data_IF_654378502578
#
_entry.id   IF_654378502578
#
_cell.length_a   1.000
_cell.length_b   1.000
_cell.length_c   1.000
_cell.angle_alpha   90.00
_cell.angle_beta   90.00
_cell.angle_gamma   90.00
#
_symmetry.space_group_name_H-M   'P 1'
#
loop_
_entity.id
_entity.type
_entity.pdbx_description
1 polymer ?
#
# COMPACT_ATOMS: atom_id res chain seq x y z
N UNK A 1 -48.32 -3.03 -22.07
CA UNK A 1 -48.61 -4.33 -22.22
C UNK A 1 -47.42 -4.33 -23.58
N UNK A 2 -46.27 -5.24 -23.72
CA UNK A 2 -45.32 -5.47 -24.42
C UNK A 2 -45.88 -7.19 -25.53
N UNK A 3 -46.49 -6.55 -26.83
CA UNK A 3 -47.42 -7.71 -27.52
C UNK A 3 -46.23 -8.35 -27.91
N UNK A 4 -45.75 -9.88 -27.88
CA UNK A 4 -44.83 -10.87 -28.04
C UNK A 4 -45.66 -11.66 -29.09
N UNK A 5 -45.56 -11.54 -30.50
CA UNK A 5 -46.33 -12.47 -31.34
C UNK A 5 -45.93 -13.97 -31.87
N UNK A 6 -45.45 -14.66 -30.40
CA UNK A 6 -44.70 -15.58 -29.58
C UNK A 6 -45.94 -16.65 -29.20
N UNK A 7 -46.24 -17.69 -29.98
CA UNK A 7 -46.72 -18.59 -29.15
C UNK A 7 -46.55 -20.07 -28.88
N UNK A 8 -46.75 -19.99 -27.52
CA UNK A 8 -45.89 -20.62 -26.43
C UNK A 8 -44.97 -20.38 -25.50
N UNK A 9 -44.69 -19.36 -24.81
CA UNK A 9 -44.36 -18.63 -23.86
C UNK A 9 -44.39 -19.05 -22.22
N UNK A 10 -43.32 -19.59 -22.04
CA UNK A 10 -43.80 -20.38 -20.68
C UNK A 10 -42.68 -19.12 -19.84
N UNK A 11 -41.78 -18.56 -20.09
CA UNK A 11 -41.68 -17.38 -19.03
C UNK A 11 -40.97 -16.25 -20.05
N UNK A 12 -41.78 -14.89 -18.66
CA UNK A 12 -41.66 -13.96 -19.53
C UNK A 12 -40.25 -13.56 -18.88
N UNK A 13 -38.93 -12.64 -20.21
CA UNK A 13 -38.03 -11.77 -19.16
C UNK A 13 -38.43 -10.54 -18.41
N UNK A 14 -37.68 -10.30 -17.37
CA UNK A 14 -38.40 -9.51 -16.05
C UNK A 14 -37.45 -8.69 -15.66
N UNK A 15 -37.34 -7.76 -15.94
CA UNK A 15 -36.35 -6.90 -14.79
C UNK A 15 -36.30 -7.17 -13.21
N UNK A 16 -35.25 -6.92 -12.81
CA UNK A 16 -35.50 -6.98 -11.21
C UNK A 16 -35.77 -5.65 -10.80
N UNK A 17 -36.83 -5.56 -9.76
CA UNK A 17 -37.13 -4.25 -9.58
C UNK A 17 -36.57 -3.93 -7.58
N UNK A 18 -36.44 -3.14 -7.56
CA UNK A 18 -35.75 -2.97 -6.01
C UNK A 18 -35.77 -1.68 -5.40
N UNK A 19 -35.51 -1.32 -3.63
CA UNK A 19 -35.82 -0.27 -3.18
C UNK A 19 -34.12 -0.12 -2.70
N UNK A 20 -33.45 0.49 -2.72
CA UNK A 20 -32.53 0.69 -1.21
C UNK A 20 -32.54 1.75 -0.11
N UNK A 21 -32.33 1.27 0.37
CA UNK A 21 -32.76 2.02 1.84
C UNK A 21 -31.22 2.38 2.99
N UNK A 22 -30.63 3.95 3.02
CA UNK A 22 -29.16 3.86 4.12
C UNK A 22 -30.28 4.57 5.10
N UNK A 23 -30.26 3.73 6.63
CA UNK A 23 -30.72 4.68 7.70
C UNK A 23 -32.05 5.73 7.79
N UNK A 24 -33.17 4.65 6.96
CA UNK A 24 -34.13 5.00 6.66
C UNK A 24 -34.43 5.87 5.61
N UNK A 25 -33.32 6.74 4.88
CA UNK A 25 -33.35 7.55 3.96
C UNK A 25 -33.21 6.54 2.79
N UNK A 26 -34.08 6.73 1.19
CA UNK A 26 -33.68 5.76 -0.31
C UNK A 26 -32.35 6.49 -0.54
N UNK A 27 -31.79 5.48 -1.15
CA UNK A 27 -30.64 5.91 -1.90
C UNK A 27 -31.19 5.73 -2.98
N UNK A 28 -31.99 4.56 -3.56
CA UNK A 28 -32.63 4.00 -4.77
C UNK A 28 -33.75 4.02 -4.85
N UNK A 29 -35.08 4.61 -5.57
CA UNK A 29 -36.63 3.47 -5.51
C UNK A 29 -36.58 3.06 -6.85
N UNK A 30 -37.51 2.18 -7.02
CA UNK A 30 -37.50 1.16 -8.00
C UNK A 30 -36.48 1.03 -9.25
N UNK A 31 -35.28 1.06 -8.75
CA UNK A 31 -34.49 0.49 -9.48
C UNK A 31 -34.62 -1.11 -10.07
N UNK A 32 -34.33 -0.38 -11.55
CA UNK A 32 -34.72 -1.74 -12.21
C UNK A 32 -33.44 -2.10 -12.86
N UNK A 33 -33.19 -3.78 -12.78
CA UNK A 33 -31.80 -4.20 -13.11
C UNK A 33 -32.33 -5.43 -14.39
N UNK A 34 -31.53 -5.62 -15.61
CA UNK A 34 -31.41 -6.86 -16.09
C UNK A 34 -31.05 -7.90 -15.44
N UNK A 35 -29.84 -7.92 -14.43
CA UNK A 35 -29.47 -9.36 -13.53
C UNK A 35 -29.86 -9.35 -12.18
N UNK A 36 -30.61 -10.50 -11.88
CA UNK A 36 -30.23 -10.46 -10.44
C UNK A 36 -29.14 -9.88 -9.30
N UNK A 37 -27.77 -9.87 -9.91
CA UNK A 37 -26.69 -9.15 -9.76
C UNK A 37 -26.72 -8.09 -9.65
N UNK A 38 -27.05 -7.11 -8.45
CA UNK A 38 -27.00 -5.91 -8.27
C UNK A 38 -25.30 -5.06 -7.31
N UNK A 39 -25.30 -4.03 -8.15
CA UNK A 39 -25.03 -3.20 -6.92
C UNK A 39 -25.87 -2.32 -6.07
N UNK A 40 -25.92 -2.34 -4.66
CA UNK A 40 -26.91 -1.45 -3.95
C UNK A 40 -25.93 0.07 -3.19
N UNK A 41 -24.94 -0.20 -3.34
CA UNK A 41 -24.19 1.56 -2.68
C UNK A 41 -22.93 1.28 -3.30
N UNK A 42 -23.06 1.61 -4.67
CA UNK A 42 -21.83 1.92 -5.54
C UNK A 42 -20.69 1.48 -5.76
N UNK A 43 -20.63 -0.03 -6.46
CA UNK A 43 -19.77 -0.49 -5.80
C UNK A 43 -19.25 -1.17 -4.48
N UNK A 44 -19.44 -0.84 -3.55
CA UNK A 44 -19.22 -0.72 -2.56
C UNK A 44 -19.47 -2.28 -1.88
N UNK A 45 -21.20 -2.16 -2.07
CA UNK A 45 -21.94 -3.42 -1.86
C UNK A 45 -22.41 -3.76 -2.99
N UNK A 46 -22.28 -5.38 -3.52
CA UNK A 46 -23.08 -6.34 -4.03
C UNK A 46 -23.56 -7.18 -3.62
N UNK A 47 -25.04 -7.73 -4.32
CA UNK A 47 -25.43 -8.81 -3.93
C UNK A 47 -26.50 -9.48 -5.22
N UNK A 48 -26.71 -10.74 -4.96
CA UNK A 48 -27.79 -11.73 -5.88
C UNK A 48 -29.33 -11.89 -5.07
N UNK A 49 -29.91 -11.45 -6.00
CA UNK A 49 -31.24 -11.04 -5.49
C UNK A 49 -31.88 -12.62 -5.89
N UNK A 50 -32.59 -13.42 -4.66
CA UNK A 50 -32.77 -14.77 -5.06
C UNK A 50 -34.02 -14.97 -4.95
N UNK A 51 -35.19 -14.30 -4.43
CA UNK A 51 -36.65 -14.14 -3.81
C UNK A 51 -37.24 -12.88 -3.54
N UNK A 52 -38.07 -12.75 -3.55
CA UNK A 52 -38.87 -11.16 -3.51
C UNK A 52 -39.29 -11.37 -1.83
N UNK A 53 -38.62 -9.56 -1.23
CA UNK A 53 -38.86 -9.67 0.00
C UNK A 53 -38.23 -8.39 0.53
N UNK A 54 -37.54 -8.20 1.54
CA UNK A 54 -37.47 -7.46 2.41
C UNK A 54 -36.33 -7.78 3.28
N UNK A 55 -35.16 -7.20 3.06
CA UNK A 55 -34.10 -7.50 4.11
C UNK A 55 -32.88 -6.70 4.72
N UNK A 56 -32.52 -6.70 5.50
CA UNK A 56 -31.64 -5.85 6.04
C UNK A 56 -30.17 -6.53 6.30
N UNK A 57 -29.54 -5.54 5.54
CA UNK A 57 -27.86 -5.81 5.34
C UNK A 57 -27.14 -5.15 6.68
N UNK A 58 -26.21 -5.58 7.11
CA UNK A 58 -25.48 -5.17 8.26
C UNK A 58 -23.88 -4.83 7.82
N UNK A 59 -23.59 -4.36 7.56
CA UNK A 59 -21.73 -4.38 6.99
C UNK A 59 -21.28 -3.92 8.49
N UNK A 60 -20.00 -5.55 9.08
CA UNK A 60 -19.32 -4.61 10.05
C UNK A 60 -17.49 -4.79 9.46
N UNK A 61 -17.02 -4.45 10.24
CA UNK A 61 -15.72 -4.20 10.35
C UNK A 61 -15.01 -5.48 10.25
N UNK A 62 -14.49 -5.61 9.66
CA UNK A 62 -13.83 -7.39 9.36
C UNK A 62 -12.19 -6.88 10.38
N UNK A 63 -12.32 -6.64 11.76
CA UNK A 63 -11.08 -6.44 12.46
C UNK A 63 -10.15 -7.11 12.56
N UNK A 64 -10.23 -8.35 11.84
CA UNK A 64 -9.08 -9.17 11.83
C UNK A 64 -8.32 -9.27 10.74
N UNK A 65 -8.98 -8.67 9.57
CA UNK A 65 -8.18 -8.28 8.65
C UNK A 65 -7.16 -6.58 8.97
N UNK A 66 -7.83 -6.12 9.40
CA UNK A 66 -7.48 -4.36 9.65
C UNK A 66 -6.30 -4.82 10.82
N UNK A 67 -6.30 -5.80 12.12
CA UNK A 67 -5.33 -6.26 12.74
C UNK A 67 -4.10 -6.69 12.42
N UNK A 68 -4.62 -7.50 11.09
CA UNK A 68 -3.47 -8.34 10.28
C UNK A 68 -2.71 -7.31 9.43
N UNK A 69 -3.49 -6.54 8.75
CA UNK A 69 -2.97 -5.51 7.94
C UNK A 69 -1.86 -4.55 8.75
N UNK A 70 -1.97 -3.84 9.58
CA UNK A 70 -1.13 -3.38 10.87
C UNK A 70 -0.23 -4.13 11.13
N UNK A 71 -0.17 -5.14 11.35
CA UNK A 71 1.21 -6.30 12.23
C UNK A 71 1.91 -6.14 10.86
N UNK A 72 1.68 -7.01 10.10
CA UNK A 72 2.31 -6.90 8.78
C UNK A 72 3.08 -5.76 8.06
N UNK A 73 2.12 -4.50 8.42
CA UNK A 73 3.23 -3.02 8.01
C UNK A 73 4.31 -2.89 8.52
N UNK A 74 3.91 -2.79 10.32
CA UNK A 74 4.93 -3.23 11.53
C UNK A 74 5.58 -3.81 10.96
N UNK A 75 5.94 -4.89 10.78
CA UNK A 75 6.62 -6.40 10.90
C UNK A 75 7.36 -5.45 9.57
N UNK A 76 7.33 -5.77 8.48
CA UNK A 76 7.69 -5.15 7.05
C UNK A 76 8.61 -3.92 7.12
N UNK A 77 7.94 -2.60 8.34
CA UNK A 77 8.64 -1.55 8.67
C UNK A 77 9.83 -1.78 9.52
N UNK A 78 9.77 -2.46 10.38
CA UNK A 78 10.92 -2.75 11.39
C UNK A 78 11.96 -3.70 10.36
N UNK A 79 11.76 -4.72 9.51
CA UNK A 79 12.58 -5.18 8.53
C UNK A 79 13.36 -4.31 7.75
N UNK A 80 12.59 -3.58 7.07
CA UNK A 80 13.09 -2.39 6.56
C UNK A 80 14.25 -1.56 7.39
N UNK A 81 13.87 -1.25 8.19
CA UNK A 81 14.74 0.34 9.20
C UNK A 81 16.00 -1.09 9.29
N UNK A 82 15.97 -2.57 9.89
CA UNK A 82 16.53 -3.44 10.47
C UNK A 82 18.43 -3.22 9.14
N UNK A 83 17.09 -3.59 7.51
CA UNK A 83 18.11 -3.56 6.83
C UNK A 83 18.70 -2.48 6.64
N UNK A 84 18.43 -1.52 6.57
CA UNK A 84 19.27 0.16 6.53
C UNK A 84 20.15 0.59 7.13
N UNK A 85 19.66 -0.08 8.80
CA UNK A 85 20.46 0.11 9.36
C UNK A 85 21.97 -0.38 9.30
N UNK A 86 21.45 -2.02 9.13
CA UNK A 86 22.89 -3.39 8.93
C UNK A 86 23.75 -2.67 7.75
N UNK A 87 23.30 -1.99 6.58
CA UNK A 87 24.11 -1.54 5.49
C UNK A 87 24.14 -0.36 5.46
N UNK A 88 24.40 0.35 6.33
CA UNK A 88 24.33 2.18 6.58
C UNK A 88 25.92 2.36 5.74
N UNK A 89 27.03 1.49 5.82
CA UNK A 89 28.41 1.43 4.76
C UNK A 89 28.52 1.12 3.64
N UNK A 90 27.26 0.79 3.30
CA UNK A 90 27.57 0.24 1.78
C UNK A 90 26.98 1.56 0.93
N UNK A 91 26.59 2.53 1.28
CA UNK A 91 26.15 3.76 0.41
C UNK A 91 25.54 5.03 0.91
N UNK A 92 26.13 6.27 0.16
CA UNK A 92 25.71 7.24 1.00
C UNK A 92 24.78 7.23 0.92
N UNK A 93 23.58 7.45 -0.03
CA UNK A 93 21.78 7.01 0.30
C UNK A 93 21.14 6.55 1.18
N UNK A 94 21.40 5.44 1.81
CA UNK A 94 21.62 4.60 2.93
C UNK A 94 21.08 5.37 4.11
N UNK A 95 21.53 6.21 4.45
CA UNK A 95 21.59 6.26 5.67
C UNK A 95 20.59 7.54 5.72
N UNK A 96 20.65 8.43 4.39
CA UNK A 96 19.50 9.46 4.22
C UNK A 96 18.19 8.58 4.07
N UNK A 97 18.09 7.36 3.38
CA UNK A 97 16.80 6.95 3.26
C UNK A 97 16.43 6.10 4.75
N UNK A 98 17.35 5.71 5.81
CA UNK A 98 16.79 4.93 7.18
C UNK A 98 16.35 6.51 7.80
N UNK A 99 17.13 7.66 7.99
CA UNK A 99 16.66 8.57 8.60
C UNK A 99 15.25 9.35 8.21
N UNK A 100 15.22 9.67 6.44
CA UNK A 100 14.00 9.64 5.94
C UNK A 100 12.38 8.34 6.35
N UNK A 101 12.97 7.53 6.45
CA UNK A 101 11.97 6.22 6.96
C UNK A 101 11.45 6.29 8.36
N UNK A 102 12.39 6.78 9.46
CA UNK A 102 11.45 7.36 11.01
C UNK A 102 10.67 8.28 10.92
N UNK A 103 9.85 7.61 11.99
CA UNK A 103 8.81 8.51 12.09
C UNK A 103 9.08 9.40 13.18
N UNK A 104 8.95 10.90 12.92
CA UNK A 104 8.80 12.22 13.42
C UNK A 104 8.05 11.82 14.90
N UNK A 105 8.71 12.50 16.23
CA UNK A 105 7.51 12.59 16.97
C UNK A 105 6.42 13.15 17.32
N UNK A 106 6.13 14.02 16.22
CA UNK A 106 4.95 14.42 16.03
C UNK A 106 3.54 13.73 15.89
N UNK A 107 4.13 12.56 14.71
CA UNK A 107 2.95 11.40 15.07
C UNK A 107 2.96 10.52 16.18
N UNK A 108 3.55 10.42 17.20
CA UNK A 108 3.33 9.57 18.54
C UNK A 108 1.90 9.29 18.94
N UNK A 109 1.84 10.59 19.00
CA UNK A 109 -0.05 10.80 19.98
C UNK A 109 -0.93 10.40 19.02
N UNK A 110 -0.89 10.51 17.70
CA UNK A 110 -2.14 10.19 16.58
C UNK A 110 -1.72 8.20 16.87
N UNK A 111 -0.43 7.86 16.69
CA UNK A 111 -0.28 6.57 16.36
C UNK A 111 -0.41 5.44 17.61
N UNK A 112 -0.03 6.03 19.02
CA UNK A 112 -0.49 5.74 20.11
C UNK A 112 -1.64 5.74 20.55
N UNK A 113 -2.82 6.50 19.64
CA UNK A 113 -4.40 6.32 20.34
C UNK A 113 -5.26 5.30 19.76
N UNK A 114 -4.36 4.51 18.47
CA UNK A 114 -4.70 3.68 17.78
C UNK A 114 -3.77 1.98 18.71
N UNK A 115 -2.91 2.32 19.35
CA UNK A 115 -2.39 0.99 19.68
C UNK A 115 -1.29 0.50 18.74
N UNK A 116 -0.20 1.68 18.26
CA UNK A 116 0.72 1.98 17.44
C UNK A 116 1.72 2.42 18.56
N UNK A 117 3.03 2.16 18.36
CA UNK A 117 4.08 2.75 19.72
C UNK A 117 5.36 2.98 18.76
N UNK A 118 5.47 4.24 18.69
CA UNK A 118 6.96 4.06 18.27
C UNK A 118 7.92 4.21 19.50
N UNK A 119 9.31 2.86 18.98
CA UNK A 119 10.27 3.05 20.37
C UNK A 119 11.39 3.95 19.98
N UNK A 120 12.35 3.40 20.75
CA UNK A 120 13.61 5.01 21.12
C UNK A 120 14.87 4.48 19.18
N UNK A 121 14.34 3.05 19.73
CA UNK A 121 15.11 3.01 17.91
C UNK A 121 14.37 3.69 16.95
N UNK A 122 13.40 3.89 16.58
CA UNK A 122 12.45 4.15 15.97
C UNK A 122 11.55 3.49 14.83
N UNK A 123 11.32 2.03 15.57
CA UNK A 123 10.87 1.02 15.36
C UNK A 123 9.20 1.08 15.44
N UNK A 124 8.31 0.09 15.59
CA UNK A 124 7.09 0.41 15.76
C UNK A 124 6.68 -0.72 16.52
N UNK A 125 5.79 -0.93 17.48
CA UNK A 125 5.30 -2.26 18.33
C UNK A 125 3.90 -1.83 18.24
N UNK A 126 2.88 -2.94 18.02
CA UNK A 126 1.07 -2.86 17.90
C UNK A 126 0.87 -3.90 19.36
N UNK A 127 0.28 -2.68 20.11
CA UNK A 127 -0.47 -3.40 20.46
C UNK A 127 -2.52 -3.15 20.50
N UNK A 128 -2.16 -4.77 20.40
CA UNK A 128 -3.62 -5.28 19.32
C UNK A 128 -4.76 -5.33 20.39
N UNK A 129 -4.81 -5.10 21.77
CA UNK A 129 -5.65 -5.06 22.46
C UNK A 129 -6.38 -3.72 22.24
N UNK A 130 -5.30 -2.68 22.52
CA UNK A 130 -5.85 -1.16 21.96
C UNK A 130 -6.19 -1.16 20.41
N UNK A 131 -5.35 -1.54 19.43
CA UNK A 131 -5.92 -1.42 18.01
C UNK A 131 -7.27 -2.00 18.30
N UNK A 132 -7.86 -3.43 18.59
CA UNK A 132 -8.94 -3.82 18.46
C UNK A 132 -10.34 -2.92 19.26
N UNK A 133 -9.64 -2.57 20.43
CA UNK A 133 -10.40 -1.34 21.21
C UNK A 133 -11.09 0.03 20.23
N UNK A 134 -9.74 0.30 19.69
CA UNK A 134 -9.90 1.27 18.75
C UNK A 134 -10.95 1.06 17.67
N UNK A 135 -10.84 -0.10 17.07
CA UNK A 135 -12.09 -0.89 15.70
C UNK A 135 -13.12 -0.81 16.39
N UNK A 136 -13.24 -0.82 17.54
CA UNK A 136 -14.51 -0.92 18.20
C UNK A 136 -15.31 0.10 18.57
N UNK A 137 -14.56 0.95 18.72
CA UNK A 137 -15.11 2.34 19.62
C UNK A 137 -14.95 3.51 18.93
N UNK A 138 -13.55 3.79 18.13
CA UNK A 138 -13.08 5.06 17.73
C UNK A 138 -12.86 4.53 15.65
N UNK A 139 -13.67 4.29 15.55
CA UNK A 139 -12.96 3.69 13.96
C UNK A 139 -13.01 5.31 13.11
N UNK A 140 -13.16 6.01 13.00
CA UNK A 140 -13.14 7.43 12.58
C UNK A 140 -11.36 7.75 13.13
N UNK A 141 -11.47 7.84 14.14
CA UNK A 141 -9.57 7.87 14.45
C UNK A 141 -8.70 7.16 13.90
N UNK A 142 -9.19 5.60 13.93
CA UNK A 142 -8.34 4.42 13.03
C UNK A 142 -7.90 5.33 11.66
N UNK A 143 -9.38 5.32 10.73
CA UNK A 143 -9.14 5.48 9.49
C UNK A 143 -8.47 6.74 9.39
N UNK A 144 -8.95 8.04 10.50
CA UNK A 144 -7.68 8.78 10.28
C UNK A 144 -6.65 8.72 10.84
N UNK A 145 -5.83 7.86 11.23
CA UNK A 145 -4.80 7.81 11.44
C UNK A 145 -3.77 7.34 10.41
N UNK A 146 -5.14 6.08 9.89
CA UNK A 146 -4.36 5.02 8.86
C UNK A 146 -3.95 5.69 7.79
N UNK A 147 -5.21 6.61 6.96
CA UNK A 147 -5.59 6.62 5.40
C UNK A 147 -5.66 8.32 5.72
N UNK A 148 -5.19 9.13 6.37
CA UNK A 148 -5.39 9.87 6.46
C UNK A 148 -3.98 11.07 5.42
N UNK A 149 -4.26 12.25 4.37
CA UNK A 149 -3.15 12.61 4.01
C UNK A 149 -1.56 13.32 4.53
N UNK A 150 -2.16 13.15 5.68
CA UNK A 150 -0.97 13.55 6.66
C UNK A 150 -0.76 12.44 7.80
N UNK A 151 -0.92 11.69 7.05
CA UNK A 151 -0.62 9.93 8.42
C UNK A 151 0.59 10.07 8.12
N UNK A 152 1.34 9.40 9.02
CA UNK A 152 2.82 8.85 9.56
C UNK A 152 2.78 7.81 8.14
N UNK A 153 1.98 6.79 7.64
CA UNK A 153 1.63 5.92 6.89
C UNK A 153 2.25 7.22 5.15
N UNK A 154 1.49 8.00 5.34
CA UNK A 154 1.67 8.95 3.90
C UNK A 154 3.02 9.40 3.99
N UNK A 155 3.79 10.11 5.20
CA UNK A 155 5.07 10.50 4.85
C UNK A 155 5.79 9.07 4.70
N UNK A 156 5.58 7.76 5.50
CA UNK A 156 6.92 6.56 4.94
C UNK A 156 6.49 6.18 3.23
N UNK A 157 5.26 6.28 2.90
CA UNK A 157 4.98 6.06 1.31
C UNK A 157 5.86 7.06 0.78
N UNK A 158 5.63 8.08 1.07
CA UNK A 158 6.71 9.51 0.41
C UNK A 158 8.46 9.24 1.02
N UNK A 159 8.79 8.34 2.07
CA UNK A 159 9.74 8.02 1.69
C UNK A 159 10.58 7.34 1.19
N UNK A 160 9.43 5.88 1.30
CA UNK A 160 9.86 4.76 0.47
C UNK A 160 9.96 5.07 -1.58
N UNK A 161 8.99 5.87 -1.87
CA UNK A 161 8.94 6.20 -3.50
C UNK A 161 9.92 7.18 -3.77
N UNK A 162 10.58 8.13 -2.38
CA UNK A 162 12.07 8.82 -2.69
C UNK A 162 13.02 7.62 -2.87
N UNK A 163 13.23 6.91 -1.76
CA UNK A 163 13.89 5.44 -2.01
C UNK A 163 14.27 4.82 -2.95
N UNK A 164 13.33 4.58 -3.52
CA UNK A 164 12.62 3.77 -5.32
C UNK A 164 13.63 4.60 -6.25
N UNK A 165 13.69 5.65 -6.20
CA UNK A 165 14.24 7.04 -6.76
C UNK A 165 15.50 7.13 -7.04
N UNK A 166 16.15 6.61 -6.03
CA UNK A 166 17.70 7.03 -6.08
C UNK A 166 18.13 6.27 -6.71
N UNK A 167 19.30 6.64 -6.97
CA UNK A 167 20.10 6.27 -8.01
C UNK A 167 20.70 4.55 -7.36
N UNK A 168 21.23 3.81 -8.46
CA UNK A 168 22.01 2.34 -7.80
C UNK A 168 23.27 2.60 -7.43
N UNK A 169 23.58 3.80 -7.89
CA UNK A 169 25.27 3.71 -7.47
C UNK A 169 25.27 4.55 -6.26
N UNK A 170 24.36 5.34 -5.54
CA UNK A 170 24.74 6.03 -4.72
C UNK A 170 24.51 4.81 -3.18
N UNK A 171 23.54 3.68 -3.83
CA UNK A 171 23.10 2.50 -2.74
C UNK A 171 24.62 1.53 -2.21
N UNK A 172 25.70 2.37 -3.33
CA UNK A 172 26.58 1.09 -3.04
C UNK A 172 28.23 1.78 -3.31
N UNK A 173 28.06 3.25 -3.39
CA UNK A 173 29.62 3.92 -3.46
C UNK A 173 30.16 3.82 -2.52
N UNK A 174 29.94 4.05 -1.30
CA UNK A 174 30.59 3.51 0.15
C UNK A 174 30.99 1.92 -0.39
N UNK A 175 30.92 1.23 -0.57
CA UNK A 175 31.91 0.31 -1.38
C UNK A 175 32.72 0.37 -2.13
N UNK A 176 32.47 1.03 -3.34
CA UNK A 176 33.20 1.49 -4.53
C UNK A 176 34.65 2.56 -4.02
N UNK A 177 33.85 3.64 -3.37
CA UNK A 177 34.85 4.52 -2.84
C UNK A 177 36.09 4.09 -2.20
N UNK A 178 35.45 3.02 -1.04
CA UNK A 178 36.43 2.12 -0.17
C UNK A 178 37.16 1.46 -0.72
N UNK A 179 36.92 0.93 -1.75
CA UNK A 179 37.85 0.24 -2.73
C UNK A 179 38.73 1.19 -3.75
N UNK A 180 38.47 2.06 -4.19
CA UNK A 180 38.98 3.04 -4.66
C UNK A 180 40.44 3.85 -3.67
N UNK A 181 40.36 3.71 -2.22
CA UNK A 181 41.47 4.17 -1.37
C UNK A 181 42.13 3.50 -1.24
N UNK A 182 42.34 2.51 -1.56
CA UNK A 182 43.02 0.43 -0.85
C UNK A 182 43.62 0.19 -2.57
N UNK A 183 43.17 0.85 -3.72
CA UNK A 183 43.65 0.27 -5.19
C UNK A 183 43.89 1.60 -6.00
N UNK A 184 45.01 2.07 -6.05
CA UNK A 184 45.37 2.86 -7.20
C UNK A 184 44.82 2.48 -8.91
N UNK A 185 44.49 1.86 -8.93
CA UNK A 185 43.56 0.93 -10.28
C UNK A 185 42.40 0.95 -10.32
N UNK A 186 41.22 2.01 -9.80
CA UNK A 186 39.85 2.05 -10.04
C UNK A 186 39.86 2.69 -11.43
N UNK A 187 39.47 1.23 -12.26
CA UNK A 187 39.46 1.69 -14.47
C UNK A 187 38.46 2.32 -14.71
N UNK A 188 38.61 3.88 -15.14
CA UNK A 188 37.97 5.08 -15.52
C UNK A 188 36.85 4.79 -16.58
N UNK A 189 36.97 3.54 -16.88
CA UNK A 189 36.12 3.02 -17.97
C UNK A 189 35.10 2.30 -17.08
N UNK A 190 35.23 1.97 -15.69
CA UNK A 190 33.75 1.59 -14.87
C UNK A 190 32.80 2.01 -14.75
N UNK A 191 33.59 3.26 -14.06
CA UNK A 191 32.77 4.72 -13.63
C UNK A 191 32.24 5.29 -14.79
N UNK A 192 32.73 5.03 -15.93
CA UNK A 192 31.83 5.09 -17.08
C UNK A 192 31.10 4.48 -17.23
N UNK A 193 31.27 3.53 -17.68
CA UNK A 193 29.99 1.84 -17.66
C UNK A 193 28.63 2.45 -16.85
N UNK A 194 28.70 2.95 -15.54
CA UNK A 194 28.03 2.53 -14.66
C UNK A 194 27.47 4.38 -14.91
N UNK A 195 27.60 4.96 -15.18
CA UNK A 195 26.89 6.66 -15.43
C UNK A 195 26.46 5.91 -16.69
N UNK A 196 26.93 5.56 -17.63
CA UNK A 196 25.81 4.98 -18.90
C UNK A 196 24.80 4.51 -18.14
N UNK A 197 24.66 3.51 -17.76
CA UNK A 197 23.52 2.91 -16.88
C UNK A 197 22.41 3.74 -16.01
N UNK A 198 23.00 4.88 -15.15
CA UNK A 198 22.78 5.55 -14.57
C UNK A 198 21.56 6.44 -15.99
N UNK A 199 21.79 6.82 -16.97
CA UNK A 199 21.39 7.66 -18.22
C UNK A 199 19.86 6.70 -18.62
N UNK A 200 19.83 5.58 -18.42
CA UNK A 200 18.61 4.34 -19.12
C UNK A 200 18.16 3.98 -17.71
N UNK A 201 18.79 4.25 -16.62
CA UNK A 201 17.78 4.01 -15.74
C UNK A 201 16.70 5.41 -15.27
N UNK A 202 17.54 6.65 -15.33
CA UNK A 202 16.61 7.70 -15.20
C UNK A 202 15.75 8.30 -16.42
N UNK A 203 15.84 7.44 -17.81
CA UNK A 203 15.11 8.15 -18.64
C UNK A 203 13.94 7.34 -19.26
N UNK A 204 14.27 5.76 -18.59
CA UNK A 204 13.05 4.74 -19.01
C UNK A 204 11.52 5.39 -18.43
N UNK A 205 10.71 5.23 -19.45
CA UNK A 205 9.32 5.81 -18.65
C UNK A 205 8.54 4.70 -18.01
N UNK A 206 9.00 3.94 -17.59
CA UNK A 206 8.97 2.96 -15.98
C UNK A 206 10.14 2.47 -15.78
N UNK A 207 10.54 3.28 -14.66
CA UNK A 207 11.77 3.08 -13.91
C UNK A 207 12.30 1.27 -13.26
N UNK A 208 11.94 0.67 -14.60
CA UNK A 208 12.58 -0.41 -14.40
C UNK A 208 13.92 -0.77 -14.55
N UNK A 209 14.38 -1.47 -13.04
CA UNK A 209 15.76 -1.57 -12.37
C UNK A 209 15.77 -3.02 -13.41
N UNK A 210 16.99 -2.46 -14.19
CA UNK A 210 17.47 -3.24 -15.22
C UNK A 210 17.62 -4.19 -14.61
N UNK A 211 17.39 -5.58 -14.36
CA UNK A 211 18.31 -6.94 -13.45
C UNK A 211 19.28 -7.42 -14.16
N UNK A 212 19.46 -7.03 -15.36
CA UNK A 212 20.52 -7.16 -16.30
C UNK A 212 22.26 -6.21 -15.67
N UNK A 213 21.72 -5.23 -15.63
CA UNK A 213 22.45 -4.23 -14.95
C UNK A 213 23.20 -4.71 -12.94
N UNK A 214 22.35 -5.26 -13.02
CA UNK A 214 22.49 -5.98 -11.23
C UNK A 214 23.19 -7.25 -11.12
N UNK A 215 23.17 -8.18 -12.89
CA UNK A 215 23.72 -9.21 -13.16
C UNK A 215 25.59 -8.98 -13.68
N UNK A 216 25.76 -7.84 -14.35
CA UNK A 216 26.64 -7.11 -14.29
C UNK A 216 27.69 -6.68 -13.13
N UNK A 217 27.11 -6.14 -12.16
CA UNK A 217 27.81 -5.79 -11.07
C UNK A 217 28.14 -6.97 -10.46
N UNK A 218 27.13 -7.85 -10.31
CA UNK A 218 27.15 -8.60 -9.45
C UNK A 218 28.27 -9.91 -10.20
N UNK A 219 28.39 -9.93 -10.79
CA UNK A 219 29.63 -10.89 -11.63
C UNK A 219 30.96 -10.02 -11.89
N UNK A 220 30.95 -8.58 -11.61
CA UNK A 220 32.48 -7.82 -10.99
C UNK A 220 32.53 -8.01 -9.75
N UNK A 221 31.80 -8.57 -8.67
CA UNK A 221 31.95 -8.74 -7.21
C UNK A 221 32.54 -10.08 -6.52
N UNK A 222 32.41 -11.08 -8.09
CA UNK A 222 32.23 -12.35 -7.74
C UNK A 222 33.98 -12.41 -8.01
#
# INVERSE_FOLDING_TARGET
>A
MLQTNLSNITQIAQHAIFDVTKNGNFLAKNKKSSSNEVDIDGYKVSATLKDIGQITINLNIDKKKVCNAVNNFVSAYNTTLNFLSENINKGSSISKHLDNLKIPEIYEKNLNSIGINKNADGKLSVDNKVLNDALSNNIEDVEKVLGSRYSAFSKIDKSINSALKASSISLVDGTLYGQASSNSSINYDLLNQINLLNIYNNNGRFGMINFSAIGLILNMFA
#
